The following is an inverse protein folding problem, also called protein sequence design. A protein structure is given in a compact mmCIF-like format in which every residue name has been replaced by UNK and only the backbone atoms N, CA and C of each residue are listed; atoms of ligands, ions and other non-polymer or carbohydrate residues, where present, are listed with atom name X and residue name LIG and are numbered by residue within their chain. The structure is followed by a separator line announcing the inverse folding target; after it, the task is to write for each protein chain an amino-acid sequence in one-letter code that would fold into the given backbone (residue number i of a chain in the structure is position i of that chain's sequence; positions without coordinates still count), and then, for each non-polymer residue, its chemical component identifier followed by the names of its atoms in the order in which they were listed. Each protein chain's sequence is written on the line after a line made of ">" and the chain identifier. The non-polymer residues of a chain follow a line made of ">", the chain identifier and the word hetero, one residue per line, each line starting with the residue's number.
data_IF_747260865430
#
_entry.id   IF_747260865430
#
_cell.length_a   1.000
_cell.length_b   1.000
_cell.length_c   1.000
_cell.angle_alpha   90.00
_cell.angle_beta   90.00
_cell.angle_gamma   90.00
#
_symmetry.space_group_name_H-M   'P 1'
#
loop_
_entity.id
_entity.type
_entity.pdbx_description
1 polymer ?
#
# COMPACT_ATOMS: atom_id res chain seq x y z
N UNK A 1 14.60 5.02 54.36
CA UNK A 1 14.89 4.44 53.25
C UNK A 1 13.75 3.82 52.36
N UNK A 2 12.90 4.57 51.78
CA UNK A 2 11.61 3.78 51.43
C UNK A 2 10.89 4.94 50.62
N UNK A 3 11.51 5.87 49.36
CA UNK A 3 10.88 6.75 48.86
C UNK A 3 11.25 6.90 47.14
N UNK A 4 12.41 5.59 46.72
CA UNK A 4 12.52 5.51 45.42
C UNK A 4 12.21 4.34 44.52
N UNK A 5 11.52 3.51 45.43
CA UNK A 5 10.63 2.48 44.81
C UNK A 5 9.12 3.15 43.67
N UNK A 6 8.66 4.19 44.24
CA UNK A 6 7.40 4.63 43.64
C UNK A 6 7.44 4.99 42.48
N UNK A 7 8.19 5.55 42.28
CA UNK A 7 8.66 6.65 41.16
C UNK A 7 9.10 5.55 39.70
N UNK A 8 9.74 4.45 40.02
CA UNK A 8 10.11 3.17 39.01
C UNK A 8 9.22 2.45 38.60
N UNK A 9 8.32 2.03 39.26
CA UNK A 9 7.22 1.13 38.53
C UNK A 9 6.07 2.09 37.39
N UNK A 10 6.11 2.97 37.25
CA UNK A 10 5.08 4.07 36.80
C UNK A 10 5.94 4.08 34.83
N UNK A 11 7.26 3.84 34.99
CA UNK A 11 8.12 4.42 34.47
C UNK A 11 8.22 2.92 32.82
N UNK A 12 7.61 1.90 33.62
CA UNK A 12 7.65 0.38 33.03
C UNK A 12 6.48 0.34 32.03
N UNK A 13 5.11 0.75 32.45
CA UNK A 13 3.88 1.09 31.86
C UNK A 13 4.04 1.43 30.89
N UNK A 14 4.43 3.04 30.46
CA UNK A 14 4.48 3.82 29.70
C UNK A 14 5.53 3.25 28.10
N UNK A 15 5.87 2.24 28.30
CA UNK A 15 7.17 1.25 27.55
C UNK A 15 6.48 0.13 26.57
N UNK A 16 5.04 -0.09 27.56
CA UNK A 16 4.33 -1.63 27.02
C UNK A 16 3.13 -0.59 25.95
N UNK A 17 2.84 0.53 26.14
CA UNK A 17 1.85 1.28 25.37
C UNK A 17 2.33 1.42 23.89
N UNK A 18 3.27 1.28 23.41
CA UNK A 18 3.81 1.31 22.17
C UNK A 18 3.79 -0.24 21.06
N UNK A 19 3.99 -1.13 21.74
CA UNK A 19 3.75 -2.71 21.00
C UNK A 19 2.61 -2.97 21.14
N UNK A 20 1.54 -2.48 21.68
CA UNK A 20 0.19 -3.46 21.35
C UNK A 20 -0.80 -2.60 20.83
N UNK A 21 -0.51 -1.94 19.87
CA UNK A 21 -1.94 -1.24 19.10
C UNK A 21 -2.27 -1.75 17.90
N UNK A 22 -1.54 -2.89 17.12
CA UNK A 22 -2.21 -3.44 15.97
C UNK A 22 -2.25 -5.00 15.99
N UNK A 23 -2.78 -5.26 16.94
CA UNK A 23 -2.82 -6.84 16.92
C UNK A 23 -4.64 -6.94 18.10
N UNK A 24 -5.39 -7.56 17.15
CA UNK A 24 -5.31 -7.62 16.10
C UNK A 24 -5.98 -5.81 15.03
N UNK A 25 -4.91 -5.83 14.30
CA UNK A 25 -5.29 -4.74 13.30
C UNK A 25 -6.43 -5.21 12.31
N UNK A 26 -7.57 -4.30 12.31
CA UNK A 26 -8.39 -4.85 11.61
C UNK A 26 -8.88 -3.61 10.36
N UNK A 27 -7.92 -2.60 10.65
CA UNK A 27 -8.14 -1.45 9.61
C UNK A 27 -7.58 -1.77 8.10
N UNK A 28 -8.43 -1.07 7.10
CA UNK A 28 -7.90 -1.38 5.70
C UNK A 28 -7.07 -0.10 5.17
N UNK A 29 -5.49 -0.32 4.68
CA UNK A 29 -4.83 0.54 4.25
C UNK A 29 -5.75 1.25 3.26
N UNK A 30 -4.57 2.72 3.46
CA UNK A 30 -5.69 3.81 2.63
C UNK A 30 -4.31 3.73 1.14
N UNK A 31 -5.13 3.38 -0.05
CA UNK A 31 -4.53 3.93 -1.21
C UNK A 31 -5.42 4.79 -2.52
N UNK A 32 -4.58 6.00 -2.72
CA UNK A 32 -4.92 6.71 -3.74
C UNK A 32 -3.94 6.58 -5.26
N UNK A 33 -4.67 6.35 -6.15
CA UNK A 33 -4.22 6.05 -7.28
C UNK A 33 -3.61 7.67 -7.98
N UNK A 34 -2.88 7.49 -8.88
CA UNK A 34 -2.78 8.61 -9.98
C UNK A 34 -4.08 9.32 -10.27
N UNK A 35 -4.26 10.53 -10.93
CA UNK A 35 -5.30 10.87 -12.14
C UNK A 35 -4.82 9.93 -13.39
N UNK A 36 -5.90 10.31 -14.41
CA UNK A 36 -5.72 9.87 -15.64
C UNK A 36 -4.50 10.19 -16.11
N UNK A 37 -4.03 9.62 -17.28
CA UNK A 37 -2.77 9.76 -17.76
C UNK A 37 -3.13 9.69 -19.60
N UNK A 38 -2.54 10.82 -19.97
CA UNK A 38 -2.28 10.84 -21.91
C UNK A 38 -1.37 10.77 -22.31
N UNK A 39 -0.88 9.96 -22.86
CA UNK A 39 0.55 9.97 -23.79
C UNK A 39 0.62 9.83 -25.08
N UNK A 40 1.77 10.36 -26.19
CA UNK A 40 1.63 9.99 -27.17
C UNK A 40 2.53 8.48 -27.78
N UNK A 41 2.00 8.09 -28.83
CA UNK A 41 2.28 7.22 -29.01
C UNK A 41 4.02 6.65 -28.82
N UNK A 42 3.98 5.18 -28.48
CA UNK A 42 5.62 4.38 -28.30
C UNK A 42 6.02 4.92 -27.16
N UNK A 43 5.61 4.97 -25.87
CA UNK A 43 6.20 5.27 -24.79
C UNK A 43 5.67 4.29 -23.52
N UNK A 44 6.66 3.84 -22.42
CA UNK A 44 6.97 3.25 -21.05
C UNK A 44 5.70 5.19 -20.45
N UNK A 45 4.90 4.72 -19.57
CA UNK A 45 4.02 5.23 -18.89
C UNK A 45 4.46 5.96 -17.46
N UNK A 46 5.60 7.05 -17.40
CA UNK A 46 6.08 6.92 -16.05
C UNK A 46 5.09 7.37 -15.36
N UNK A 47 5.36 7.23 -13.73
CA UNK A 47 4.35 7.64 -12.49
C UNK A 47 2.81 6.71 -11.94
N UNK A 48 3.08 6.31 -13.04
CA UNK A 48 1.70 5.39 -12.19
C UNK A 48 1.40 4.51 -10.60
N UNK A 49 2.49 5.01 -9.99
CA UNK A 49 2.97 4.09 -9.17
C UNK A 49 1.48 5.02 -8.02
N UNK A 50 0.92 4.28 -7.05
CA UNK A 50 -0.21 5.21 -6.05
C UNK A 50 0.41 5.27 -5.03
N UNK A 51 0.09 6.01 -4.15
CA UNK A 51 0.57 6.58 -2.51
C UNK A 51 -0.42 5.46 -1.72
N UNK A 52 0.40 4.82 -0.81
CA UNK A 52 -0.18 4.02 0.19
C UNK A 52 0.47 4.41 1.49
N UNK A 53 -0.64 4.02 2.34
CA UNK A 53 -0.46 4.43 3.65
C UNK A 53 -1.23 3.18 5.01
N UNK A 54 -1.06 3.11 6.16
CA UNK A 54 -1.81 2.08 6.37
C UNK A 54 -1.53 2.81 8.20
N UNK A 55 -2.73 2.59 9.24
CA UNK A 55 -2.21 3.14 10.34
C UNK A 55 -1.84 2.13 11.21
N UNK A 56 -1.71 0.80 11.07
CA UNK A 56 -1.25 0.13 11.67
C UNK A 56 -0.78 -1.67 11.31
N UNK A 57 0.61 -1.31 10.32
CA UNK A 57 0.84 -2.31 9.94
C UNK A 57 1.62 -2.22 8.37
N UNK A 58 2.74 -2.36 8.03
CA UNK A 58 3.23 -2.58 6.50
C UNK A 58 2.51 -2.99 5.52
N UNK A 59 2.74 -2.40 4.05
CA UNK A 59 1.78 -2.70 3.39
C UNK A 59 2.68 -3.81 2.69
N UNK A 60 2.07 -4.97 2.79
CA UNK A 60 3.00 -6.29 2.63
C UNK A 60 2.50 -7.45 0.72
N UNK A 61 1.64 -6.54 0.59
CA UNK A 61 1.24 -6.75 -0.85
C UNK A 61 0.63 -5.50 -1.44
N UNK A 62 1.49 -5.19 -3.21
CA UNK A 62 1.08 -4.26 -4.11
C UNK A 62 1.17 -5.30 -5.31
N UNK A 63 -0.50 -5.13 -6.02
CA UNK A 63 -0.62 -6.12 -7.42
C UNK A 63 -1.21 -4.83 -8.20
N UNK A 64 -0.98 -4.94 -9.84
CA UNK A 64 -1.82 -4.64 -10.68
C UNK A 64 -2.13 -5.41 -11.58
N UNK A 65 -3.20 -5.05 -11.93
CA UNK A 65 -3.98 -5.45 -13.09
C UNK A 65 -4.48 -4.69 -14.15
N UNK A 66 -4.01 -4.87 -15.94
CA UNK A 66 -4.22 -4.21 -16.61
C UNK A 66 -5.38 -4.76 -17.87
N UNK A 67 -6.29 -3.98 -17.64
CA UNK A 67 -7.18 -4.57 -18.85
C UNK A 67 -7.72 -3.44 -20.12
N UNK A 68 -8.10 -3.61 -21.62
CA UNK A 68 -8.14 -2.63 -22.34
C UNK A 68 -7.56 -2.56 -23.42
N UNK A 69 -6.86 -2.15 -23.93
CA UNK A 69 -5.83 -1.76 -25.21
C UNK A 69 -4.72 -3.05 -24.99
N UNK A 70 -4.11 -2.71 -23.31
CA UNK A 70 -3.05 -3.38 -22.94
C UNK A 70 -3.72 -5.01 -21.86
N UNK A 71 -3.43 -5.48 -22.02
CA UNK A 71 -3.69 -6.73 -20.67
C UNK A 71 -2.91 -7.63 -20.01
N UNK A 72 -2.49 -7.69 -18.84
CA UNK A 72 -1.65 -8.24 -18.03
C UNK A 72 -1.64 -7.50 -16.62
N UNK A 73 -0.52 -8.15 -16.25
CA UNK A 73 -0.73 -7.96 -14.66
C UNK A 73 0.95 -8.62 -13.86
N UNK A 74 1.00 -8.06 -12.77
CA UNK A 74 2.26 -8.28 -11.83
C UNK A 74 1.90 -9.70 -11.20
N UNK A 75 3.17 -10.27 -10.84
CA UNK A 75 2.67 -11.30 -9.65
C UNK A 75 1.87 -11.43 -8.52
N UNK A 76 1.66 -12.25 -8.02
CA UNK A 76 0.68 -12.18 -7.20
C UNK A 76 1.08 -12.17 -5.74
N UNK A 77 2.16 -11.83 -5.97
CA UNK A 77 2.99 -11.24 -4.35
C UNK A 77 4.58 -10.53 -4.59
N UNK A 78 4.54 -9.98 -3.52
CA UNK A 78 5.37 -8.31 -3.61
C UNK A 78 4.70 -6.82 -4.04
N UNK A 79 5.96 -6.31 -3.50
CA UNK A 79 5.45 -5.06 -4.24
C UNK A 79 5.93 -4.45 -5.92
N UNK A 80 4.52 -4.46 -6.46
CA UNK A 80 4.80 -4.04 -7.72
C UNK A 80 4.11 -2.92 -8.42
N UNK A 81 4.64 -2.27 -9.35
CA UNK A 81 4.52 -0.79 -10.29
C UNK A 81 4.44 -0.87 -11.56
N UNK A 82 3.22 -1.03 -12.13
CA UNK A 82 2.93 -0.98 -13.41
C UNK A 82 3.69 0.31 -14.37
N UNK A 83 4.23 1.24 -13.88
CA UNK A 83 5.27 2.12 -14.36
C UNK A 83 5.93 1.66 -15.34
N UNK A 84 7.17 0.49 -14.95
CA UNK A 84 7.62 -0.25 -15.89
C UNK A 84 7.10 -1.30 -17.59
N UNK A 85 5.53 -1.07 -17.63
CA UNK A 85 5.01 -1.78 -18.41
C UNK A 85 5.33 -1.41 -19.80
N UNK A 86 4.75 -2.02 -20.92
CA UNK A 86 4.79 -1.44 -22.18
C UNK A 86 3.18 -0.94 -22.61
N UNK A 87 2.64 -0.03 -22.44
CA UNK A 87 1.08 0.35 -23.02
C UNK A 87 1.00 0.29 -24.47
N UNK A 88 0.40 -0.67 -25.17
CA UNK A 88 -0.69 -0.75 -26.40
C UNK A 88 -0.86 0.41 -26.70
N UNK A 89 -1.25 0.94 -28.05
CA UNK A 89 -1.89 2.22 -28.36
C UNK A 89 -3.64 1.92 -28.32
N UNK A 90 -4.45 2.65 -27.45
CA UNK A 90 -5.49 2.61 -27.03
C UNK A 90 -5.71 2.85 -25.19
N UNK A 91 -6.84 3.02 -25.09
CA UNK A 91 -7.30 3.19 -23.05
C UNK A 91 -6.70 2.04 -22.74
N UNK A 92 -6.04 1.34 -21.69
CA UNK A 92 -5.88 1.35 -20.64
C UNK A 92 -6.31 1.12 -18.94
N UNK A 93 -6.71 0.25 -18.58
CA UNK A 93 -6.99 0.33 -17.18
C UNK A 93 -6.32 -0.44 -16.12
N UNK A 94 -5.31 0.80 -15.29
CA UNK A 94 -4.62 -0.10 -14.37
C UNK A 94 -5.81 0.06 -12.95
N UNK A 95 -5.59 -1.30 -12.74
CA UNK A 95 -6.05 -1.46 -11.09
C UNK A 95 -5.59 -2.16 -10.40
N UNK A 96 -4.76 -1.49 -9.14
CA UNK A 96 -4.10 -1.78 -8.18
C UNK A 96 -5.02 -2.16 -6.87
N UNK A 97 -4.46 -3.61 -6.39
CA UNK A 97 -4.57 -4.05 -5.41
C UNK A 97 -3.57 -3.78 -4.00
N UNK A 98 -3.48 -3.38 -2.69
CA UNK A 98 -2.80 -3.77 -1.93
C UNK A 98 -3.18 -4.37 -0.86
N UNK A 99 -2.69 -5.13 -0.12
CA UNK A 99 -2.50 -5.83 1.67
C UNK A 99 -1.77 -5.12 2.27
N UNK A 100 -2.24 -4.74 3.45
CA UNK A 100 -1.12 -5.07 4.97
C UNK A 100 -0.93 -6.26 5.51
N UNK A 101 0.05 -6.24 6.53
CA UNK A 101 0.42 -7.11 6.98
C UNK A 101 -0.32 -8.37 7.79
N UNK A 102 -1.76 -7.67 8.18
CA UNK A 102 -3.00 -8.47 8.90
C UNK A 102 -3.67 -8.73 7.81
N UNK A 103 -3.63 -8.92 6.68
CA UNK A 103 -4.65 -9.09 5.58
C UNK A 103 -5.56 -8.14 5.27
N UNK A 104 -5.52 -6.97 5.79
CA UNK A 104 -6.74 -6.33 5.66
C UNK A 104 -6.42 -5.26 4.03
N UNK A 105 -7.00 -5.12 3.41
CA UNK A 105 -7.38 -4.72 1.99
C UNK A 105 -7.33 -3.57 1.06
N UNK A 106 -6.95 -2.92 -0.18
CA UNK A 106 -7.88 -1.89 -0.67
C UNK A 106 -7.62 -1.74 -2.39
N UNK A 107 -8.38 -1.29 -2.58
CA UNK A 107 -8.19 -1.12 -4.02
C UNK A 107 -8.45 0.50 -4.90
N UNK A 108 -7.72 0.38 -6.09
CA UNK A 108 -7.75 1.78 -6.96
C UNK A 108 -7.66 1.48 -8.42
N UNK A 109 -8.35 2.31 -9.02
CA UNK A 109 -8.51 2.06 -10.42
C UNK A 109 -8.09 3.39 -11.14
N UNK A 110 -7.32 3.59 -12.28
CA UNK A 110 -7.48 4.84 -13.83
C UNK A 110 -6.97 4.55 -14.91
N UNK A 111 -6.83 5.16 -15.78
CA UNK A 111 -6.51 5.32 -16.81
C UNK A 111 -5.19 5.69 -17.37
#
# INVERSE_FOLDING_TARGET
>A
MQKYYFTFFLLILSSLYGYGQCSPDTTSPTISCPSNVTVGCWHQVPSLTPTVSDNCGGISLQTYVLTGATTGGSPATGIHDASSENFLAGTTTVTYYIEDSSGNSASCNFT
#
